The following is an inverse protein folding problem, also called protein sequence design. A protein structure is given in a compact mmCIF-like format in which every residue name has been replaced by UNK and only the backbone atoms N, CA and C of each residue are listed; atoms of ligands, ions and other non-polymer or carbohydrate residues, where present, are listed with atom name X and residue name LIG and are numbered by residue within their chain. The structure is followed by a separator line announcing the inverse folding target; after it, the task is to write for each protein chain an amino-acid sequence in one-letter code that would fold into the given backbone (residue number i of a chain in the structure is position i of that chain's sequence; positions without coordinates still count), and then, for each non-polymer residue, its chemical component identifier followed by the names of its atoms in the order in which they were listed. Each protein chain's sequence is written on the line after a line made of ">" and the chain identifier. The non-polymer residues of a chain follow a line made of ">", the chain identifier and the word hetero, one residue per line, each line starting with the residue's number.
data_IF_260339309366
#
_entry.id   IF_260339309366
#
_cell.length_a   1.000
_cell.length_b   1.000
_cell.length_c   1.000
_cell.angle_alpha   90.00
_cell.angle_beta   90.00
_cell.angle_gamma   90.00
#
_symmetry.space_group_name_H-M   'P 1'
#
loop_
_entity.id
_entity.type
_entity.pdbx_description
1 polymer ?
#
# COMPACT_ATOMS: atom_id res chain seq x y z
N UNK A 1 -6.52 -1.00 2.96
CA UNK A 1 -6.82 -0.75 1.63
C UNK A 1 -8.46 -0.69 1.07
N UNK A 2 -9.22 -1.72 1.23
CA UNK A 2 -10.68 -1.50 0.77
C UNK A 2 -11.20 -0.99 1.73
N UNK A 3 -11.06 -0.70 3.14
CA UNK A 3 -12.09 -0.28 3.86
C UNK A 3 -12.08 1.29 3.75
N UNK A 4 -10.60 1.70 3.18
CA UNK A 4 -10.31 3.33 2.97
C UNK A 4 -11.47 3.59 2.11
N UNK A 5 -10.78 2.80 1.29
CA UNK A 5 -12.10 3.08 -0.52
C UNK A 5 -13.62 3.48 -0.42
N UNK A 6 -14.08 2.11 0.46
CA UNK A 6 -15.77 2.40 0.97
C UNK A 6 -16.08 3.65 1.67
N UNK A 7 -15.01 3.90 2.17
CA UNK A 7 -15.28 5.34 3.97
C UNK A 7 -15.68 6.27 2.65
N UNK A 8 -14.83 6.82 1.38
CA UNK A 8 -14.51 7.81 0.52
C UNK A 8 -16.01 7.84 -0.53
N UNK A 9 -16.31 6.29 -0.80
CA UNK A 9 -17.47 6.46 -1.80
C UNK A 9 -18.65 5.98 -0.88
N UNK A 10 -18.52 5.61 0.30
CA UNK A 10 -20.18 5.64 0.99
C UNK A 10 -21.37 6.78 1.31
N UNK A 11 -20.24 8.19 1.43
CA UNK A 11 -20.69 9.20 1.02
C UNK A 11 -21.35 9.72 -0.42
N UNK A 12 -20.78 9.04 -1.76
CA UNK A 12 -21.34 9.72 -3.00
C UNK A 12 -21.79 8.69 -3.46
N UNK A 13 -23.21 8.19 -3.56
CA UNK A 13 -23.62 7.51 -4.01
C UNK A 13 -24.37 7.33 -6.05
N UNK A 14 -23.77 8.78 -6.63
CA UNK A 14 -23.37 8.90 -8.07
C UNK A 14 -22.17 9.59 -8.06
N UNK A 15 -21.36 9.67 -9.06
CA UNK A 15 -20.54 10.55 -9.61
C UNK A 15 -20.63 11.16 -10.70
N UNK A 16 -20.39 12.41 -11.13
CA UNK A 16 -20.85 12.97 -11.88
C UNK A 16 -20.54 12.61 -13.64
N UNK A 17 -18.92 12.28 -13.35
CA UNK A 17 -18.36 11.46 -14.63
C UNK A 17 -17.21 10.11 -13.86
N UNK A 18 -16.92 9.20 -14.46
CA UNK A 18 -15.52 8.50 -14.53
C UNK A 18 -14.05 8.82 -13.95
N UNK A 19 -13.78 10.04 -14.42
CA UNK A 19 -12.57 10.99 -13.63
C UNK A 19 -12.76 11.24 -12.74
N UNK A 20 -14.22 12.10 -12.35
CA UNK A 20 -14.22 12.14 -10.76
C UNK A 20 -14.22 11.38 -9.61
N UNK A 21 -14.72 9.81 -10.12
CA UNK A 21 -14.10 8.62 -8.99
C UNK A 21 -12.73 8.37 -9.11
N UNK A 22 -12.06 8.48 -10.58
CA UNK A 22 -11.03 8.16 -10.66
C UNK A 22 -9.72 9.05 -9.67
N UNK A 23 -10.18 10.27 -9.70
CA UNK A 23 -9.50 11.58 -8.88
C UNK A 23 -9.69 11.46 -7.29
N UNK A 24 -10.72 11.03 -7.07
CA UNK A 24 -11.29 10.29 -5.41
C UNK A 24 -10.57 9.41 -5.14
N UNK A 25 -10.63 8.39 -5.62
CA UNK A 25 -9.62 7.19 -5.29
C UNK A 25 -8.19 7.64 -5.19
N UNK A 26 -7.70 8.07 -6.10
CA UNK A 26 -6.52 8.45 -6.22
C UNK A 26 -6.08 9.23 -4.99
N UNK A 27 -7.06 10.61 -4.46
CA UNK A 27 -6.55 11.19 -3.37
C UNK A 27 -6.79 10.15 -2.13
N UNK A 28 -8.02 9.27 -2.00
CA UNK A 28 -7.84 8.27 -1.15
C UNK A 28 -6.88 7.06 -1.07
N UNK A 29 -6.18 7.20 -1.73
CA UNK A 29 -4.69 6.33 -2.26
C UNK A 29 -3.59 7.36 -1.29
N UNK A 30 -3.59 8.52 -2.07
CA UNK A 30 -2.14 9.03 -1.51
C UNK A 30 -2.50 10.12 -0.01
N UNK A 31 -3.44 9.81 0.91
CA UNK A 31 -3.48 9.62 2.02
C UNK A 31 -3.65 8.60 3.22
N UNK A 32 -3.81 7.37 2.37
CA UNK A 32 -2.93 6.33 2.93
C UNK A 32 -1.87 5.76 2.82
N UNK A 33 -1.24 6.31 1.91
CA UNK A 33 0.01 6.00 1.69
C UNK A 33 1.44 7.04 2.03
N UNK A 34 0.48 8.84 2.69
CA UNK A 34 1.40 9.21 3.74
C UNK A 34 0.70 9.09 5.11
N UNK A 35 0.24 7.81 6.05
CA UNK A 35 0.22 7.16 6.96
C UNK A 35 1.60 6.28 6.81
N UNK A 36 2.16 5.40 6.21
CA UNK A 36 2.42 4.28 6.06
C UNK A 36 3.95 5.18 5.97
N UNK A 37 4.34 5.42 7.20
CA UNK A 37 5.41 5.65 7.51
C UNK A 37 5.93 4.76 8.39
N UNK A 38 5.52 4.27 9.14
CA UNK A 38 5.62 3.16 10.39
C UNK A 38 6.52 2.14 9.21
N UNK A 39 8.00 1.72 10.11
CA UNK A 39 8.56 0.84 9.45
C UNK A 39 8.22 -0.54 9.82
N UNK A 40 7.94 -1.88 9.01
CA UNK A 40 8.07 -3.20 8.94
C UNK A 40 8.49 -3.42 10.33
N UNK A 41 7.77 -4.27 11.34
CA UNK A 41 8.14 -4.93 12.78
C UNK A 41 9.36 -6.46 11.95
N UNK A 42 10.62 -5.94 12.69
CA UNK A 42 10.84 -7.29 12.59
C UNK A 42 11.82 -7.50 10.76
N UNK A 43 11.65 -6.48 10.43
CA UNK A 43 11.98 -6.69 8.90
C UNK A 43 13.27 -7.13 8.23
N UNK A 44 14.10 -6.88 8.97
CA UNK A 44 15.56 -7.76 8.94
C UNK A 44 15.50 -8.92 9.17
N UNK A 45 14.93 -9.42 9.98
CA UNK A 45 15.05 -11.39 10.29
C UNK A 45 13.71 -11.31 9.02
N UNK A 46 13.10 -10.81 8.55
CA UNK A 46 11.98 -11.70 7.54
C UNK A 46 12.93 -11.40 6.47
N UNK A 47 13.72 -10.85 5.80
CA UNK A 47 14.78 -10.76 4.78
C UNK A 47 15.21 -11.58 4.88
N UNK A 48 15.84 -12.19 6.59
CA UNK A 48 16.89 -13.23 6.48
C UNK A 48 16.30 -14.44 5.77
N UNK A 49 15.31 -14.69 6.54
CA UNK A 49 14.51 -16.19 5.96
C UNK A 49 13.90 -16.00 4.55
N UNK A 50 13.63 -14.69 3.89
CA UNK A 50 13.75 -14.86 2.55
C UNK A 50 14.93 -14.92 1.60
N UNK A 51 15.48 -14.67 2.54
CA UNK A 51 17.32 -14.67 1.50
C UNK A 51 17.23 -16.73 1.37
N UNK A 52 17.20 -16.93 2.41
CA UNK A 52 17.37 -18.48 2.45
C UNK A 52 16.29 -19.45 1.69
N UNK A 53 15.02 -19.12 1.90
CA UNK A 53 14.03 -19.47 0.83
C UNK A 53 14.21 -19.13 -0.69
N UNK A 54 14.42 -17.94 -1.08
CA UNK A 54 14.67 -17.66 -2.04
C UNK A 54 16.09 -17.64 -2.29
N UNK A 55 17.06 -18.68 -2.26
CA UNK A 55 18.83 -18.62 -2.94
C UNK A 55 18.81 -17.86 -4.26
N UNK A 56 20.03 -17.05 -4.34
CA UNK A 56 20.22 -16.10 -5.60
C UNK A 56 18.96 -15.42 -5.97
N UNK A 57 18.30 -15.08 -5.33
CA UNK A 57 17.01 -13.67 -5.34
C UNK A 57 17.55 -12.30 -4.72
N UNK A 58 18.05 -12.62 -3.41
CA UNK A 58 18.01 -11.75 -2.60
C UNK A 58 19.78 -11.32 -1.96
N UNK A 59 20.22 -10.82 -2.57
CA UNK A 59 21.24 -9.94 -1.71
C UNK A 59 21.70 -9.59 -0.92
N UNK A 60 21.88 -10.40 0.04
CA UNK A 60 22.37 -9.91 1.40
C UNK A 60 23.26 -9.18 1.57
N UNK A 61 24.49 -9.10 0.82
CA UNK A 61 25.52 -8.02 1.06
C UNK A 61 25.25 -6.52 0.86
N UNK A 62 24.10 -6.24 0.13
CA UNK A 62 23.13 -4.80 -0.38
C UNK A 62 22.68 -4.17 0.55
N UNK A 63 21.97 -4.81 1.66
CA UNK A 63 21.28 -4.45 2.57
C UNK A 63 22.15 -3.87 3.68
#
# INVERSE_FOLDING_TARGET
>A
MHRQLRKVTKNRALFPNDEALTKILYLAIQDVMKKWTMPLANWALTISQLAVMYEGRFDLAAI
#
